data_IF_359108755203
#
_entry.id   IF_359108755203
#
_cell.length_a   1.000
_cell.length_b   1.000
_cell.length_c   1.000
_cell.angle_alpha   90.00
_cell.angle_beta   90.00
_cell.angle_gamma   90.00
#
_symmetry.space_group_name_H-M   'P 1'
#
loop_
_entity.id
_entity.type
_entity.pdbx_description
1 polymer ?
#
# COMPACT_ATOMS: atom_id res chain seq x y z
N UNK A 1 -4.90 -23.34 2.87
CA UNK A 1 -4.78 -22.96 3.74
C UNK A 1 -3.00 -22.57 4.19
N UNK A 2 -3.00 -21.66 3.09
CA UNK A 2 -1.43 -20.33 3.13
C UNK A 2 -1.99 -19.18 3.16
N UNK A 3 -2.02 -18.48 5.06
CA UNK A 3 -2.47 -17.59 5.04
C UNK A 3 -1.03 -16.71 4.74
N UNK A 4 -0.49 -16.38 3.76
CA UNK A 4 0.64 -15.62 3.67
C UNK A 4 0.40 -14.37 3.65
N UNK A 5 0.96 -13.60 5.07
CA UNK A 5 0.66 -12.63 5.53
C UNK A 5 1.90 -11.40 4.85
N UNK A 6 1.31 -10.54 4.26
CA UNK A 6 2.30 -9.52 3.34
C UNK A 6 2.90 -8.66 4.41
N UNK A 7 3.79 -8.58 4.26
CA UNK A 7 5.04 -7.64 5.51
C UNK A 7 5.68 -6.51 4.42
N UNK A 8 5.63 -7.07 3.27
CA UNK A 8 6.48 -5.67 2.51
C UNK A 8 5.53 -5.49 0.96
N UNK A 9 5.54 -4.67 0.67
CA UNK A 9 4.50 -4.13 -0.49
C UNK A 9 5.29 -2.71 -1.09
N UNK A 10 5.83 -2.99 -2.50
CA UNK A 10 5.86 -2.25 -3.01
C UNK A 10 4.89 -2.01 -4.30
N UNK A 11 4.69 -0.49 -4.23
CA UNK A 11 3.84 -0.17 -5.34
C UNK A 11 4.18 1.34 -5.52
N UNK A 12 5.90 1.16 -5.91
CA UNK A 12 6.47 2.41 -6.61
C UNK A 12 5.82 2.25 -7.60
N UNK A 13 6.30 3.61 -8.59
CA UNK A 13 5.93 3.69 -10.34
C UNK A 13 4.39 3.37 -10.80
N UNK A 14 3.26 3.50 -9.83
CA UNK A 14 2.64 2.90 -10.01
C UNK A 14 1.42 4.41 -10.37
N UNK A 15 0.33 4.08 -10.90
CA UNK A 15 -0.76 5.42 -10.96
C UNK A 15 -1.58 5.35 -9.66
N UNK A 16 -1.16 4.88 -8.66
CA UNK A 16 -1.98 5.13 -7.52
C UNK A 16 -2.43 6.88 -7.09
N UNK A 17 -3.77 6.97 -7.58
CA UNK A 17 -4.25 8.61 -6.97
C UNK A 17 -4.27 8.40 -5.89
N UNK A 18 -5.16 7.40 -5.00
CA UNK A 18 -5.27 7.28 -3.10
C UNK A 18 -4.96 6.17 -3.05
N UNK A 19 -4.53 5.56 -1.55
CA UNK A 19 -4.81 4.55 -1.23
C UNK A 19 -5.86 3.92 -0.55
N UNK A 20 -6.23 2.70 -0.89
CA UNK A 20 -7.92 2.16 -0.20
C UNK A 20 -7.78 1.99 1.61
N UNK A 21 -9.17 2.05 1.60
CA UNK A 21 -8.82 2.14 2.90
C UNK A 21 -8.84 1.40 3.89
N UNK A 22 -8.89 0.26 3.12
CA UNK A 22 -8.76 -1.33 3.06
C UNK A 22 -7.32 -2.01 3.43
N UNK A 23 -6.19 -0.79 2.84
CA UNK A 23 -4.77 -1.16 3.44
C UNK A 23 -4.56 -0.93 5.06
N UNK A 24 -5.72 -0.21 5.78
CA UNK A 24 -5.61 -0.27 6.99
C UNK A 24 -5.78 -1.86 7.98
N UNK A 25 -6.48 -2.56 7.27
CA UNK A 25 -6.60 -3.96 7.78
C UNK A 25 -5.48 -4.91 7.53
N UNK A 26 -4.67 -4.46 6.43
CA UNK A 26 -2.93 -5.24 6.10
C UNK A 26 -2.56 -5.11 7.65
N UNK A 27 -2.51 -6.31 8.81
CA UNK A 27 -2.16 -5.63 10.22
C UNK A 27 -0.48 -6.36 9.97
N UNK A 28 -0.04 -6.99 9.19
CA UNK A 28 0.60 -7.85 8.98
C UNK A 28 1.70 -7.03 8.14
N UNK A 29 1.36 -5.42 7.60
CA UNK A 29 2.47 -5.17 6.65
C UNK A 29 2.92 -4.18 7.42
N UNK A 30 4.23 -4.21 7.33
CA UNK A 30 5.67 -2.96 7.96
C UNK A 30 6.07 -2.07 7.20
N UNK A 31 5.80 -2.04 6.12
CA UNK A 31 6.61 -1.80 5.06
C UNK A 31 5.99 -1.48 3.44
N UNK A 32 5.26 -0.22 3.56
CA UNK A 32 4.68 0.42 1.86
C UNK A 32 5.46 1.37 1.21
N UNK A 33 5.85 1.17 -0.16
CA UNK A 33 6.37 2.08 -0.85
C UNK A 33 4.75 2.37 -1.81
N UNK A 34 5.38 3.23 -1.78
CA UNK A 34 4.13 4.06 -3.07
C UNK A 34 5.35 5.68 -3.90
N UNK A 35 6.30 5.18 -3.46
CA UNK A 35 7.30 6.52 -4.41
C UNK A 35 6.88 6.34 -5.51
N UNK A 36 7.20 7.56 -6.64
CA UNK A 36 6.38 7.85 -7.63
C UNK A 36 5.23 7.41 -8.34
N UNK A 37 4.16 8.12 -7.34
CA UNK A 37 2.70 7.74 -7.69
C UNK A 37 2.22 8.82 -7.32
N UNK A 38 1.16 8.82 -8.27
CA UNK A 38 0.34 10.34 -8.59
C UNK A 38 -0.46 10.81 -7.08
N UNK A 39 0.00 10.19 -6.15
CA UNK A 39 -0.81 10.27 -4.66
C UNK A 39 -1.42 11.35 -4.35
N UNK A 40 -2.58 11.67 -4.57
CA UNK A 40 -3.51 12.88 -4.07
C UNK A 40 -3.96 13.25 -2.83
N UNK A 41 -3.08 13.54 -2.14
CA UNK A 41 -2.92 13.56 -0.21
C UNK A 41 -4.16 15.02 -0.62
N UNK A 42 -5.48 14.01 0.17
CA UNK A 42 -6.38 15.52 0.74
C UNK A 42 -6.09 16.06 1.53
N UNK A 43 -6.52 17.85 1.68
CA UNK A 43 -6.14 19.12 1.57
C UNK A 43 -5.86 18.63 3.22
#
# INVERSE_FOLDING_TARGET
>A
LCSLKLIYLDCSNNRIVRLPLNLRDMNSLIELNVENNPLEFPP
#
